data_IF_461095636726
#
_entry.id   IF_461095636726
#
_cell.length_a   1.000
_cell.length_b   1.000
_cell.length_c   1.000
_cell.angle_alpha   90.00
_cell.angle_beta   90.00
_cell.angle_gamma   90.00
#
_symmetry.space_group_name_H-M   'P 1'
#
loop_
_entity.id
_entity.type
_entity.pdbx_description
1 polymer ?
#
# COMPACT_ATOMS: atom_id res chain seq x y z
N UNK A 1 2.75 2.94 9.09
CA UNK A 1 1.15 3.03 9.60
C UNK A 1 0.53 1.38 9.49
N UNK A 2 0.35 0.95 10.64
CA UNK A 2 -0.45 -0.80 10.78
C UNK A 2 -1.11 -1.07 9.71
N UNK A 3 -1.17 -1.97 8.82
CA UNK A 3 -2.20 -2.70 7.95
C UNK A 3 -3.90 -1.90 8.12
N UNK A 4 -4.07 -2.54 9.39
CA UNK A 4 -5.14 -2.67 9.49
C UNK A 4 -5.97 -0.94 9.81
N UNK A 5 -5.17 -0.06 10.55
CA UNK A 5 -5.21 1.66 10.57
C UNK A 5 -5.58 1.90 8.88
N UNK A 6 -5.14 1.74 7.96
CA UNK A 6 -5.05 2.03 6.52
C UNK A 6 -6.31 1.84 5.91
N UNK A 7 -6.67 0.39 5.99
CA UNK A 7 -7.90 -0.44 5.49
C UNK A 7 -8.85 0.31 6.12
N UNK A 8 -9.24 0.63 7.31
CA UNK A 8 -10.22 1.71 8.42
C UNK A 8 -10.34 2.69 7.38
N UNK A 9 -9.21 3.32 7.29
CA UNK A 9 -9.23 5.00 6.51
C UNK A 9 -9.56 4.57 5.03
N UNK A 10 -9.23 3.72 4.24
CA UNK A 10 -9.98 3.35 3.00
C UNK A 10 -11.33 3.24 3.04
N UNK A 11 -11.75 2.72 4.36
CA UNK A 11 -12.98 1.96 4.02
C UNK A 11 -14.16 3.20 4.15
N UNK A 12 -13.86 4.41 4.91
CA UNK A 12 -14.59 5.62 5.46
C UNK A 12 -14.55 6.22 4.24
N UNK A 13 -13.11 6.51 3.76
CA UNK A 13 -13.00 7.37 2.06
C UNK A 13 -14.07 7.06 1.23
N UNK A 14 -13.75 5.67 0.85
CA UNK A 14 -14.68 5.30 -0.24
C UNK A 14 -16.46 5.41 0.17
N UNK A 15 -16.97 5.69 1.24
CA UNK A 15 -18.74 6.08 1.52
C UNK A 15 -18.84 7.78 1.05
N UNK A 16 -18.07 8.25 0.77
CA UNK A 16 -17.66 9.85 0.58
C UNK A 16 -17.58 10.14 -1.27
N UNK A 17 -19.03 10.42 -1.80
CA UNK A 17 -19.26 10.20 -3.28
C UNK A 17 -18.67 11.07 -4.29
N UNK A 18 -17.37 12.13 -3.00
CA UNK A 18 -16.59 13.04 -3.84
C UNK A 18 -14.96 12.03 -4.53
N UNK A 19 -14.94 11.01 -3.19
CA UNK A 19 -13.63 10.41 -3.20
C UNK A 19 -13.85 9.67 -4.60
N UNK A 20 -12.85 9.75 -5.33
CA UNK A 20 -12.65 8.66 -6.30
C UNK A 20 -11.60 7.49 -6.65
N UNK A 21 -10.54 7.61 -5.08
CA UNK A 21 -9.45 6.68 -5.32
C UNK A 21 -8.82 7.02 -3.77
N UNK A 22 -7.35 6.63 -3.96
CA UNK A 22 -6.69 6.83 -2.68
C UNK A 22 -5.03 7.10 -3.63
N UNK A 23 -4.34 8.11 -2.65
CA UNK A 23 -2.89 8.25 -3.12
C UNK A 23 -2.30 7.65 -2.34
N UNK A 24 -1.42 6.78 -2.59
CA UNK A 24 0.33 6.59 -1.30
C UNK A 24 0.96 6.13 -2.48
N UNK A 25 2.53 6.50 -1.16
CA UNK A 25 3.98 6.76 -1.67
C UNK A 25 4.41 5.91 -1.09
N UNK A 26 5.02 6.58 0.65
CA UNK A 26 6.12 5.91 1.05
C UNK A 26 5.60 4.91 1.92
N UNK A 27 4.25 4.47 1.67
CA UNK A 27 4.03 3.23 2.56
C UNK A 27 4.20 2.45 1.73
N UNK A 28 4.38 2.28 0.41
CA UNK A 28 4.90 1.02 0.10
C UNK A 28 6.15 0.66 -0.26
N UNK A 29 7.02 2.00 -0.78
CA UNK A 29 7.99 1.50 -1.34
C UNK A 29 8.94 1.70 0.06
N UNK A 30 9.07 2.61 0.94
CA UNK A 30 9.65 3.10 2.40
C UNK A 30 10.41 1.89 2.86
N UNK A 31 9.85 0.99 3.11
CA UNK A 31 10.76 -0.69 3.30
C UNK A 31 11.55 -1.41 2.56
N UNK A 32 11.48 -1.19 1.18
CA UNK A 32 11.75 -1.76 0.26
C UNK A 32 12.94 -1.28 -0.60
N UNK A 33 12.64 0.38 -0.40
CA UNK A 33 14.11 0.65 -0.71
C UNK A 33 14.98 0.96 0.17
N UNK A 34 14.64 0.46 1.62
CA UNK A 34 15.52 0.53 2.62
C UNK A 34 16.60 -0.71 2.98
N UNK A 35 15.55 -1.35 2.49
CA UNK A 35 16.21 -3.07 2.31
C UNK A 35 17.41 -3.46 0.93
N UNK A 36 16.81 -2.81 -0.10
CA UNK A 36 17.46 -2.55 -1.31
C UNK A 36 18.55 -1.85 -1.12
N UNK A 37 18.66 -0.71 -0.70
CA UNK A 37 20.16 0.24 -0.79
C UNK A 37 20.94 0.21 0.19
N UNK A 38 20.19 -1.26 1.49
CA UNK A 38 21.54 -2.12 2.24
C UNK A 38 22.03 -2.83 1.56
N UNK A 39 21.73 -2.91 0.44
CA UNK A 39 21.92 -4.73 -0.24
C UNK A 39 21.57 -5.47 0.29
N UNK A 40 20.47 -5.90 0.89
CA UNK A 40 19.59 -6.79 1.60
C UNK A 40 19.05 -7.51 0.64
N UNK A 41 18.47 -7.20 -0.23
CA UNK A 41 17.51 -7.56 -1.38
C UNK A 41 17.65 -7.14 -2.31
N UNK A 42 17.66 -8.12 -3.67
CA UNK A 42 17.65 -7.13 -5.29
C UNK A 42 16.68 -7.13 -5.87
N UNK A 43 16.56 -6.45 -7.21
CA UNK A 43 15.72 -5.84 -7.78
C UNK A 43 14.01 -6.66 -7.48
N UNK A 44 14.20 -7.89 -8.16
CA UNK A 44 12.99 -8.50 -7.74
C UNK A 44 12.62 -8.79 -6.60
N UNK A 45 13.01 -8.64 -5.57
CA UNK A 45 12.26 -9.03 -3.73
C UNK A 45 11.92 -7.24 -3.77
N UNK A 46 12.14 -6.62 -4.87
CA UNK A 46 11.86 -5.21 -4.16
C UNK A 46 10.86 -4.92 -4.56
N UNK A 47 10.30 -4.81 -5.90
CA UNK A 47 9.48 -5.02 -6.90
C UNK A 47 8.27 -6.13 -6.19
N UNK A 48 8.45 -7.21 -5.74
CA UNK A 48 7.53 -8.19 -5.14
C UNK A 48 7.22 -7.34 -3.74
N UNK A 49 7.92 -6.81 -3.21
CA UNK A 49 7.24 -6.37 -1.63
C UNK A 49 6.72 -5.13 -2.10
N UNK A 50 7.05 -4.54 -3.15
CA UNK A 50 6.01 -3.16 -3.37
C UNK A 50 4.70 -3.43 -3.65
N UNK A 51 4.68 -4.75 -5.15
CA UNK A 51 3.60 -5.38 -5.75
C UNK A 51 2.62 -5.74 -4.10
N UNK A 52 2.88 -6.52 -3.54
CA UNK A 52 2.20 -7.33 -2.50
C UNK A 52 1.86 -6.10 -1.65
N UNK A 53 2.32 -5.01 -1.15
CA UNK A 53 1.47 -3.86 -0.47
C UNK A 53 0.32 -3.34 -1.47
N UNK A 54 0.86 -2.62 -2.67
CA UNK A 54 0.07 -2.39 -3.44
C UNK A 54 -1.47 -3.19 -3.73
N UNK A 55 -1.33 -4.46 -4.19
CA UNK A 55 -2.27 -5.30 -4.20
C UNK A 55 -3.18 -5.65 -2.93
N UNK A 56 -2.84 -5.54 -1.58
CA UNK A 56 -3.29 -5.34 -0.24
C UNK A 56 -4.65 -4.33 -0.03
N UNK A 57 -3.89 -2.91 -1.22
CA UNK A 57 -4.66 -1.30 -0.65
C UNK A 57 -5.50 -1.48 -1.74
N UNK A 58 -5.42 -2.49 -3.21
CA UNK A 58 -6.69 -2.02 -4.00
C UNK A 58 -7.39 -2.93 -3.53
N UNK A 59 -6.95 -4.33 -3.08
CA UNK A 59 -8.20 -5.31 -2.04
C UNK A 59 -8.81 -4.45 -1.35
N UNK A 60 -8.14 -3.81 -0.09
CA UNK A 60 -9.00 -3.18 0.84
C UNK A 60 -9.87 -1.87 0.37
N UNK A 61 -9.31 -1.13 -0.78
CA UNK A 61 -10.21 -0.52 -1.51
C UNK A 61 -11.60 -1.21 -2.07
N UNK A 62 -11.43 -2.14 -2.79
CA UNK A 62 -12.24 -2.32 -3.68
C UNK A 62 -13.58 -3.41 -2.92
N UNK A 63 -13.13 -3.98 -1.72
CA UNK A 63 -14.01 -4.98 -0.42
C UNK A 63 -14.57 -3.61 0.10
N UNK A 64 -13.97 -2.21 0.80
CA UNK A 64 -14.62 -1.75 0.93
C UNK A 64 -16.14 -1.24 0.30
N UNK A 65 -16.55 -2.32 0.77
CA UNK A 65 -18.31 -1.82 0.22
C UNK A 65 -19.11 -1.68 1.92
#
# INVERSE_FOLDING_TARGET
MPEEHLCRVLAIARTEPLVNGFAIGRTIFSKAAQAWFAGEIDDNAAQQMMTAVYGQLIDAWDNAA
#
